data_IF_940472037724
#
_entry.id   IF_940472037724
#
_cell.length_a   1.000
_cell.length_b   1.000
_cell.length_c   1.000
_cell.angle_alpha   90.00
_cell.angle_beta   90.00
_cell.angle_gamma   90.00
#
_symmetry.space_group_name_H-M   'P 1'
#
loop_
_entity.id
_entity.type
_entity.pdbx_description
1 polymer ?
#
# COMPACT_ATOMS: atom_id res chain seq x y z
N UNK A 1 -31.54 -30.93 -25.42
CA UNK A 1 -30.99 -29.63 -26.45
C UNK A 1 -30.66 -27.99 -25.10
N UNK A 2 -29.61 -27.64 -25.19
CA UNK A 2 -29.46 -26.41 -24.71
C UNK A 2 -29.18 -26.45 -23.28
N UNK A 3 -28.07 -25.93 -22.11
CA UNK A 3 -27.46 -24.35 -21.98
C UNK A 3 -26.22 -24.40 -22.50
N UNK A 4 -26.21 -22.86 -23.61
CA UNK A 4 -24.63 -22.17 -23.77
C UNK A 4 -24.86 -20.84 -24.23
N UNK A 5 -25.50 -19.99 -22.66
CA UNK A 5 -25.64 -18.80 -23.02
C UNK A 5 -24.80 -18.24 -21.79
N UNK A 6 -24.18 -18.68 -20.77
CA UNK A 6 -23.58 -18.19 -19.27
C UNK A 6 -22.17 -18.36 -19.80
N UNK A 7 -21.90 -18.48 -20.72
CA UNK A 7 -20.27 -17.84 -21.03
C UNK A 7 -20.32 -17.05 -22.11
N UNK A 8 -21.00 -16.31 -22.72
CA UNK A 8 -21.07 -15.33 -23.68
C UNK A 8 -20.35 -13.94 -23.00
N UNK A 9 -20.80 -13.54 -21.87
CA UNK A 9 -20.77 -12.43 -20.78
C UNK A 9 -19.93 -12.16 -20.01
N UNK A 10 -18.44 -13.50 -20.13
CA UNK A 10 -17.36 -12.86 -19.52
C UNK A 10 -16.36 -12.94 -20.66
N UNK A 11 -16.52 -12.82 -21.95
CA UNK A 11 -15.36 -12.14 -22.47
C UNK A 11 -15.36 -10.83 -23.08
N UNK A 12 -15.96 -9.75 -23.42
CA UNK A 12 -16.23 -9.04 -23.38
C UNK A 12 -15.47 -7.74 -22.96
N UNK A 13 -14.44 -8.33 -21.86
CA UNK A 13 -13.78 -7.19 -20.86
C UNK A 13 -12.13 -7.94 -20.93
N UNK A 14 -11.69 -8.76 -21.18
CA UNK A 14 -10.41 -9.59 -21.25
C UNK A 14 -9.48 -8.89 -22.39
N UNK A 15 -9.88 -8.37 -23.64
CA UNK A 15 -8.92 -7.68 -24.76
C UNK A 15 -8.82 -6.65 -24.03
N UNK A 16 -9.40 -5.51 -24.00
CA UNK A 16 -9.29 -4.12 -23.55
C UNK A 16 -8.41 -3.66 -22.76
N UNK A 17 -8.28 -4.60 -21.14
CA UNK A 17 -8.19 -4.46 -20.53
C UNK A 17 -6.28 -5.17 -20.38
N UNK A 18 -6.27 -6.37 -20.97
CA UNK A 18 -4.69 -6.78 -21.65
C UNK A 18 -4.08 -5.78 -22.76
N UNK A 19 -4.80 -5.15 -23.46
CA UNK A 19 -4.39 -4.18 -24.61
C UNK A 19 -3.59 -3.39 -23.57
N UNK A 20 -4.65 -2.57 -22.86
CA UNK A 20 -4.10 -1.66 -21.87
C UNK A 20 -2.85 -1.84 -20.92
N UNK A 21 -2.63 -2.77 -20.28
CA UNK A 21 -1.59 -3.28 -19.71
C UNK A 21 -0.47 -3.86 -20.17
N UNK A 22 -0.46 -4.28 -21.50
CA UNK A 22 0.65 -3.80 -22.29
C UNK A 22 0.96 -2.74 -22.72
N UNK A 23 -0.04 -1.61 -23.01
CA UNK A 23 0.77 -0.43 -23.26
C UNK A 23 1.55 0.27 -22.05
N UNK A 24 0.51 0.00 -20.71
CA UNK A 24 1.49 0.36 -19.93
C UNK A 24 2.75 -0.33 -19.09
N UNK A 25 2.92 -1.10 -19.97
CA UNK A 25 4.41 -2.32 -19.34
C UNK A 25 5.54 -1.69 -20.56
N UNK A 26 4.54 -1.51 -21.68
CA UNK A 26 5.86 -0.71 -22.60
C UNK A 26 5.81 0.42 -22.42
N UNK A 27 5.53 0.97 -21.10
CA UNK A 27 6.22 3.10 -20.98
C UNK A 27 6.05 2.87 -19.79
N UNK A 28 6.75 1.68 -18.97
CA UNK A 28 6.71 1.04 -17.53
C UNK A 28 7.93 2.33 -17.17
N UNK A 29 9.15 2.31 -17.83
CA UNK A 29 10.59 3.61 -17.42
C UNK A 29 9.66 4.76 -17.22
N UNK A 30 8.80 5.78 -18.40
CA UNK A 30 8.66 6.78 -18.20
C UNK A 30 7.32 7.52 -17.23
N UNK A 31 6.40 6.22 -17.05
CA UNK A 31 5.64 6.20 -15.91
C UNK A 31 5.83 6.39 -14.97
N UNK A 32 7.24 5.48 -14.44
CA UNK A 32 7.81 5.06 -13.15
C UNK A 32 8.36 6.53 -13.09
N UNK A 33 9.46 6.69 -14.13
CA UNK A 33 9.97 8.18 -13.39
C UNK A 33 8.97 9.69 -13.37
N UNK A 34 7.62 9.82 -14.44
CA UNK A 34 6.71 10.62 -14.10
C UNK A 34 6.15 10.62 -12.68
N UNK A 35 5.99 9.70 -12.34
CA UNK A 35 5.13 9.24 -10.76
C UNK A 35 6.18 10.07 -9.81
N UNK A 36 7.56 9.43 -10.30
CA UNK A 36 8.42 10.00 -9.18
C UNK A 36 8.19 11.47 -9.02
N UNK A 37 8.29 12.12 -10.12
CA UNK A 37 8.62 13.63 -10.01
C UNK A 37 7.06 14.19 -9.42
N UNK A 38 5.80 13.44 -9.79
CA UNK A 38 4.52 13.75 -8.97
C UNK A 38 4.13 13.64 -7.95
N UNK A 39 4.80 12.55 -7.04
CA UNK A 39 5.09 12.46 -5.59
C UNK A 39 6.21 13.40 -4.90
N UNK A 40 6.74 14.04 -5.98
CA UNK A 40 8.07 14.80 -5.55
C UNK A 40 7.13 16.09 -4.97
N UNK A 41 6.29 16.43 -6.52
CA UNK A 41 5.86 18.08 -6.41
C UNK A 41 4.85 17.74 -5.35
N UNK A 42 4.03 16.94 -5.15
CA UNK A 42 3.18 16.75 -4.07
C UNK A 42 3.40 16.81 -2.26
N UNK A 43 4.96 16.65 -2.37
CA UNK A 43 5.22 16.10 -1.20
C UNK A 43 5.21 14.84 -0.60
N UNK A 44 4.73 14.09 -1.40
CA UNK A 44 4.53 12.72 -0.64
C UNK A 44 5.83 11.51 -0.82
N UNK A 45 6.04 10.77 0.22
CA UNK A 45 6.73 9.80 0.44
C UNK A 45 8.07 10.31 0.90
N UNK A 46 8.30 11.90 1.20
CA UNK A 46 9.38 12.26 1.73
C UNK A 46 10.65 11.19 2.44
N UNK A 47 10.06 10.62 2.92
CA UNK A 47 11.08 10.06 3.46
C UNK A 47 11.91 8.98 3.09
N UNK A 48 11.34 8.32 1.58
CA UNK A 48 11.61 7.73 0.76
C UNK A 48 13.13 8.22 -0.22
N UNK A 49 14.57 7.54 0.20
CA UNK A 49 15.50 8.10 -1.46
C UNK A 49 14.98 7.89 -2.69
N UNK A 50 15.59 8.84 -3.56
CA UNK A 50 15.10 8.43 -4.78
C UNK A 50 15.35 7.25 -5.53
N UNK A 51 16.07 6.29 -4.88
CA UNK A 51 16.53 4.90 -5.67
C UNK A 51 14.92 3.72 -4.85
N UNK A 52 14.87 4.08 -3.93
CA UNK A 52 13.61 3.98 -2.92
C UNK A 52 12.25 4.05 -3.92
N UNK A 53 12.05 5.59 -3.96
CA UNK A 53 11.41 5.75 -5.03
C UNK A 53 10.75 5.20 -5.93
N UNK A 54 11.47 5.39 -7.10
CA UNK A 54 11.59 4.50 -8.00
C UNK A 54 11.16 2.32 -8.08
N UNK A 55 12.27 2.40 -6.58
CA UNK A 55 11.33 0.89 -6.58
C UNK A 55 9.96 0.70 -6.15
N UNK A 56 9.25 2.33 -5.70
CA UNK A 56 8.05 1.75 -4.98
C UNK A 56 7.26 1.80 -6.52
N UNK A 57 7.53 3.04 -7.24
CA UNK A 57 7.03 3.12 -8.63
C UNK A 57 6.61 1.77 -9.63
N UNK A 58 8.41 0.93 -9.43
CA UNK A 58 7.49 -0.54 -10.39
C UNK A 58 7.05 -1.25 -9.68
N UNK A 59 6.56 -1.49 -8.32
CA UNK A 59 5.84 -2.04 -7.70
C UNK A 59 4.24 -1.65 -7.55
N UNK A 60 3.83 -0.49 -8.15
CA UNK A 60 2.78 0.25 -7.74
C UNK A 60 2.50 -0.21 -10.16
N UNK A 61 3.17 0.13 -10.50
CA UNK A 61 2.80 -0.21 -12.03
C UNK A 61 2.84 -2.00 -12.03
N UNK A 62 3.53 -2.55 -11.28
CA UNK A 62 2.82 -4.24 -11.27
C UNK A 62 1.62 -4.63 -10.71
N UNK A 63 1.31 -4.12 -9.99
CA UNK A 63 -0.05 -4.35 -9.02
C UNK A 63 -1.11 -3.45 -10.42
N UNK A 64 -0.65 -2.09 -10.55
CA UNK A 64 -1.69 -1.84 -12.06
C UNK A 64 -2.02 -2.65 -12.73
N UNK A 65 -0.71 -3.18 -13.57
CA UNK A 65 -0.92 -4.33 -14.42
C UNK A 65 -1.99 -5.06 -14.69
N UNK A 66 -1.27 -5.65 -13.08
CA UNK A 66 -1.46 -7.18 -12.16
C UNK A 66 -3.02 -6.65 -12.48
N UNK A 67 -3.89 -5.86 -11.60
CA UNK A 67 -5.27 -5.29 -11.43
C UNK A 67 -5.77 -5.50 -12.86
N UNK A 68 -5.14 -4.99 -13.83
CA UNK A 68 -6.01 -4.94 -15.05
C UNK A 68 -5.95 -6.10 -15.64
N UNK A 69 -4.97 -7.05 -16.04
CA UNK A 69 -4.87 -8.51 -16.31
C UNK A 69 -5.99 -9.15 -15.73
N UNK A 70 -5.98 -9.57 -14.29
CA UNK A 70 -6.36 -10.66 -13.46
C UNK A 70 -8.26 -10.80 -13.83
N UNK A 71 -8.71 -9.52 -13.99
CA UNK A 71 -10.32 -9.91 -13.80
C UNK A 71 -10.76 -10.63 -13.14
N UNK A 72 -10.74 -11.60 -12.51
CA UNK A 72 -10.96 -12.67 -11.02
C UNK A 72 -10.55 -11.44 -10.33
N UNK A 73 -11.59 -11.04 -9.58
CA UNK A 73 -11.69 -10.26 -8.15
C UNK A 73 -10.60 -10.21 -7.03
N UNK A 74 -10.33 -11.82 -6.78
CA UNK A 74 -9.64 -12.47 -6.20
C UNK A 74 -8.10 -12.52 -6.22
N UNK A 75 -7.62 -12.45 -7.02
CA UNK A 75 -6.01 -12.10 -7.76
C UNK A 75 -5.42 -10.86 -7.36
N UNK A 76 -6.68 -10.13 -7.94
CA UNK A 76 -6.35 -8.62 -7.68
C UNK A 76 -6.39 -8.00 -6.36
N UNK A 77 -7.50 -8.56 -5.40
CA UNK A 77 -7.56 -8.50 -3.70
C UNK A 77 -5.77 -9.11 -2.87
N UNK A 78 -5.57 -10.00 -3.55
CA UNK A 78 -4.20 -10.48 -3.08
C UNK A 78 -3.38 -9.81 -2.91
N UNK A 79 -3.20 -9.06 -4.55
CA UNK A 79 -2.19 -7.86 -4.59
C UNK A 79 -1.94 -6.53 -4.11
N UNK A 80 -3.47 -6.02 -3.91
CA UNK A 80 -3.97 -5.17 -3.22
C UNK A 80 -3.95 -5.00 -2.03
N UNK A 81 -3.83 -6.38 -1.58
CA UNK A 81 -4.10 -6.58 -0.28
C UNK A 81 -2.13 -6.65 0.57
N UNK A 82 -1.15 -7.33 -0.36
CA UNK A 82 -0.36 -7.33 0.14
C UNK A 82 0.80 -6.01 -0.13
N UNK A 83 0.41 -4.83 -1.03
CA UNK A 83 0.90 -3.42 -0.54
C UNK A 83 0.26 -3.03 0.57
N UNK A 84 -0.74 -3.11 0.91
CA UNK A 84 -1.84 -2.50 2.10
C UNK A 84 -0.51 -2.73 3.32
N UNK A 85 -0.83 -4.23 3.31
CA UNK A 85 0.02 -4.68 4.45
C UNK A 85 1.60 -4.24 4.38
N UNK A 86 2.35 -4.36 3.31
CA UNK A 86 3.71 -4.09 3.37
C UNK A 86 3.84 -2.81 4.14
N UNK A 87 3.16 -1.58 3.23
CA UNK A 87 3.14 -0.35 3.62
C UNK A 87 2.39 -0.06 5.01
N UNK A 88 1.64 -0.17 5.91
CA UNK A 88 1.01 -0.20 6.88
C UNK A 88 2.43 -1.14 7.94
N UNK A 89 3.03 -2.11 7.89
CA UNK A 89 4.20 -2.33 8.28
C UNK A 89 5.66 -1.76 7.92
N UNK A 90 5.75 -0.70 7.28
CA UNK A 90 6.72 -0.42 7.28
C UNK A 90 6.66 1.32 7.94
N UNK A 91 5.20 2.02 8.48
CA UNK A 91 5.18 2.57 9.05
C UNK A 91 4.29 3.89 8.30
N UNK A 92 3.91 3.40 6.76
CA UNK A 92 3.52 4.59 6.51
C UNK A 92 1.61 4.70 6.66
N UNK A 93 1.67 6.20 6.60
CA UNK A 93 0.07 6.12 7.02
C UNK A 93 -0.65 5.83 5.51
N UNK A 94 -1.96 5.51 6.06
CA UNK A 94 -2.93 5.35 5.27
C UNK A 94 -3.02 6.29 4.07
N UNK A 95 -3.00 7.62 4.30
CA UNK A 95 -2.79 8.46 3.41
C UNK A 95 -2.07 8.73 2.77
N UNK A 96 -0.64 8.53 3.18
CA UNK A 96 0.47 8.14 2.33
C UNK A 96 0.21 7.63 0.86
N UNK A 97 -0.27 6.15 1.63
CA UNK A 97 -0.52 5.10 0.54
C UNK A 97 -1.37 5.09 -0.57
N UNK A 98 -2.33 5.89 0.19
CA UNK A 98 -3.82 6.13 -1.10
C UNK A 98 -2.97 7.20 -1.76
N UNK A 99 -2.72 8.24 -1.39
CA UNK A 99 -2.03 9.84 -1.73
C UNK A 99 -0.56 9.29 -2.99
N UNK A 100 -0.31 8.01 -3.16
CA UNK A 100 0.65 7.78 -3.70
C UNK A 100 -0.16 7.25 -4.75
N UNK A 101 -1.08 6.20 -4.65
CA UNK A 101 -2.06 5.42 -5.54
C UNK A 101 -2.81 6.74 -6.70
N UNK A 102 -3.19 7.32 -5.94
CA UNK A 102 -4.40 8.52 -6.92
C UNK A 102 -3.06 9.04 -7.58
N UNK A 103 -1.56 9.40 -7.44
CA UNK A 103 -0.93 10.36 -8.09
C UNK A 103 -0.39 9.70 -8.93
N UNK A 104 -0.77 8.20 -8.60
CA UNK A 104 -0.43 7.07 -10.47
C UNK A 104 -1.18 6.71 -11.48
N UNK A 105 -2.68 6.67 -10.61
CA UNK A 105 -3.71 6.97 -11.19
C UNK A 105 -4.11 8.15 -11.89
N UNK A 106 -3.40 9.55 -11.56
CA UNK A 106 -3.35 10.83 -12.33
C UNK A 106 -2.39 10.72 -13.64
N UNK A 107 -1.01 10.10 -13.19
CA UNK A 107 -0.08 9.84 -14.20
C UNK A 107 -0.35 9.03 -15.56
N UNK A 108 -1.11 8.06 -15.08
CA UNK A 108 -1.99 7.02 -16.00
C UNK A 108 -2.65 7.56 -17.00
N UNK A 109 -3.57 8.60 -16.39
CA UNK A 109 -4.94 9.30 -17.19
C UNK A 109 -4.38 10.35 -17.80
N UNK A 110 -2.98 11.15 -17.25
CA UNK A 110 -2.59 12.10 -18.56
C UNK A 110 -1.82 11.20 -19.44
N UNK A 111 -0.97 10.14 -19.22
CA UNK A 111 -0.12 9.11 -20.49
C UNK A 111 -1.20 9.33 -21.44
N UNK A 112 -2.45 8.49 -21.27
CA UNK A 112 -3.40 7.61 -21.81
C UNK A 112 -4.31 8.91 -22.76
N UNK A 113 -4.64 10.71 -22.05
CA UNK A 113 -4.93 11.62 -22.46
C UNK A 113 -4.01 12.13 -23.61
N UNK A 114 -3.07 12.20 -23.48
CA UNK A 114 -1.75 12.66 -24.51
C UNK A 114 -1.52 11.45 -25.97
N UNK A 115 -2.12 9.92 -25.45
CA UNK A 115 -1.98 9.49 -27.11
C UNK A 115 -2.87 9.31 -27.55
N UNK A 116 -4.02 9.61 -26.95
CA UNK A 116 -5.41 9.53 -27.36
C UNK A 116 -5.45 10.41 -28.98
N UNK A 117 -5.59 9.96 -30.07
CA UNK A 117 -5.49 10.22 -31.39
C UNK A 117 -6.77 11.43 -31.39
N UNK A 118 -6.11 12.67 -32.32
CA UNK A 118 -7.40 13.58 -32.01
C UNK A 118 -8.64 13.73 -33.02
N UNK A 119 -8.94 12.56 -33.28
CA UNK A 119 -10.18 12.19 -34.15
C UNK A 119 -10.60 10.76 -34.58
N UNK A 120 -11.88 10.65 -34.15
CA UNK A 120 -12.37 9.39 -35.46
C UNK A 120 -11.30 8.06 -35.71
N UNK A 121 -10.96 7.21 -34.40
CA UNK A 121 -10.71 5.95 -35.15
C UNK A 121 -11.11 5.00 -34.09
N UNK A 122 -11.57 3.78 -35.11
CA UNK A 122 -12.19 2.05 -34.33
C UNK A 122 -11.67 2.01 -33.34
N UNK A 123 -10.98 2.72 -32.25
CA UNK A 123 -9.96 2.27 -31.03
C UNK A 123 -10.86 2.52 -30.05
N UNK A 124 -11.31 2.12 -29.06
CA UNK A 124 -12.26 2.15 -28.45
C UNK A 124 -11.23 2.99 -27.12
N UNK A 125 -11.99 4.41 -26.82
CA UNK A 125 -11.06 5.40 -25.44
C UNK A 125 -11.17 4.23 -24.33
N UNK A 126 -9.42 4.24 -24.07
CA UNK A 126 -9.49 3.48 -23.02
C UNK A 126 -9.62 4.13 -21.58
N UNK A 127 -9.65 5.93 -21.44
CA UNK A 127 -9.96 5.88 -20.82
C UNK A 127 -10.99 5.35 -19.61
N UNK A 128 -12.31 5.74 -19.85
CA UNK A 128 -13.12 4.85 -19.28
C UNK A 128 -13.29 3.70 -18.58
N UNK A 129 -12.31 2.65 -18.87
CA UNK A 129 -12.39 1.67 -18.42
C UNK A 129 -11.35 2.00 -17.85
N UNK A 130 -10.09 2.32 -17.54
CA UNK A 130 -9.04 3.47 -16.58
C UNK A 130 -9.62 3.72 -16.03
N UNK A 131 -10.50 4.78 -16.22
CA UNK A 131 -11.38 5.13 -14.46
C UNK A 131 -12.18 4.71 -13.54
N UNK A 132 -12.35 3.44 -14.63
CA UNK A 132 -13.62 2.26 -13.72
C UNK A 132 -12.42 1.70 -12.75
N UNK A 133 -11.08 1.13 -13.77
CA UNK A 133 -10.71 0.24 -12.79
C UNK A 133 -9.66 0.70 -11.49
N UNK A 134 -9.36 2.58 -12.31
CA UNK A 134 -8.75 3.09 -11.13
C UNK A 134 -9.40 3.61 -9.95
N UNK A 135 -11.03 3.62 -9.90
CA UNK A 135 -11.80 3.74 -8.94
C UNK A 135 -11.87 2.10 -8.35
N UNK A 136 -11.79 1.25 -8.70
CA UNK A 136 -12.07 -0.06 -8.15
C UNK A 136 -10.75 -0.31 -6.95
N UNK A 137 -9.78 -0.04 -7.94
CA UNK A 137 -8.03 -0.21 -6.86
C UNK A 137 -7.77 0.39 -5.97
N UNK A 138 -8.10 1.48 -6.12
CA UNK A 138 -7.63 2.65 -4.64
C UNK A 138 -9.17 2.02 -3.50
N UNK A 139 -10.50 1.54 -4.27
CA UNK A 139 -11.66 1.24 -3.21
C UNK A 139 -10.74 0.08 -2.43
N UNK A 140 -10.25 -0.77 -2.91
CA UNK A 140 -9.64 -2.21 -2.66
C UNK A 140 -8.46 -1.82 -1.93
N UNK A 141 -7.74 -1.17 -1.83
CA UNK A 141 -7.24 -0.40 -1.39
C UNK A 141 -6.93 -0.07 0.06
N UNK A 142 -8.32 0.97 0.11
CA UNK A 142 -8.54 1.95 0.95
C UNK A 142 -9.37 0.65 2.22
N UNK A 143 -9.79 0.16 1.65
CA UNK A 143 -10.72 -1.44 2.49
C UNK A 143 -8.96 -2.18 3.28
N UNK A 144 -8.48 -3.16 1.78
CA UNK A 144 -7.06 -3.29 2.57
C UNK A 144 -6.05 -2.83 3.43
N UNK A 145 -5.78 -1.31 3.25
CA UNK A 145 -5.29 -0.74 4.19
C UNK A 145 -5.39 -0.39 5.40
N UNK A 146 -7.39 -0.19 5.56
CA UNK A 146 -7.95 -0.22 6.96
C UNK A 146 -8.02 -1.83 7.30
N UNK A 147 -8.23 -2.80 6.93
CA UNK A 147 -7.98 -4.06 7.40
C UNK A 147 -6.52 -3.95 7.97
N UNK A 148 -5.51 -3.84 7.44
CA UNK A 148 -3.86 -4.33 7.79
C UNK A 148 -3.77 -3.35 9.31
N UNK A 149 -4.31 -1.97 9.58
CA UNK A 149 -4.24 -1.28 10.53
C UNK A 149 -5.01 -1.66 11.07
N UNK A 150 -6.29 -2.18 10.85
CA UNK A 150 -6.70 -2.24 12.37
C UNK A 150 -6.31 -3.80 13.33
N UNK A 151 -5.83 -4.55 12.55
CA UNK A 151 -5.53 -5.91 13.10
C UNK A 151 -3.83 -5.72 13.51
N UNK A 152 -2.80 -4.72 12.87
CA UNK A 152 -1.69 -3.78 13.48
C UNK A 152 -2.33 -3.39 15.18
N UNK A 153 -3.37 -2.44 15.14
CA UNK A 153 -3.50 -2.23 16.62
C UNK A 153 -4.30 -2.79 17.65
N UNK A 154 -4.62 -4.15 17.18
CA UNK A 154 -4.89 -5.67 17.67
C UNK A 154 -4.44 -5.63 18.51
N UNK A 155 -3.12 -6.52 17.71
CA UNK A 155 -1.83 -6.95 18.00
C UNK A 155 -0.85 -5.78 18.73
N UNK A 156 -0.93 -4.98 19.14
CA UNK A 156 -0.66 -4.01 19.87
C UNK A 156 -1.30 -4.58 20.77
N UNK A 157 -2.59 -3.93 21.05
CA UNK A 157 -3.05 -4.14 22.28
C UNK A 157 -2.92 -5.41 23.00
N UNK A 158 -2.76 -6.41 22.21
CA UNK A 158 -2.57 -7.94 22.96
C UNK A 158 -1.67 -8.00 23.63
N UNK A 159 -0.46 -7.72 23.00
CA UNK A 159 1.31 -7.48 23.47
C UNK A 159 1.28 -6.22 24.80
N UNK A 160 0.04 -5.73 24.90
CA UNK A 160 -0.07 -4.55 25.69
C UNK A 160 -0.46 -4.80 26.95
N UNK A 161 -2.29 -5.68 26.69
CA UNK A 161 -2.51 -6.81 27.67
C UNK A 161 -1.64 -7.73 28.47
N UNK A 162 -0.91 -8.72 27.66
CA UNK A 162 0.21 -9.60 27.91
C UNK A 162 0.99 -8.42 28.77
N UNK A 163 1.85 -7.93 28.04
CA UNK A 163 2.70 -6.66 29.19
C UNK A 163 2.18 -6.56 30.37
N UNK A 164 1.15 -5.85 30.44
CA UNK A 164 0.28 -5.55 31.98
C UNK A 164 0.36 -7.19 32.49
N UNK A 165 -0.43 -7.91 32.23
CA UNK A 165 -0.76 -9.17 33.25
C UNK A 165 0.53 -9.82 33.51
N UNK A 166 1.69 -9.68 32.25
CA UNK A 166 3.57 -9.90 33.08
C UNK A 166 3.99 -9.26 33.77
N UNK A 167 3.79 -8.05 33.92
CA UNK A 167 4.24 -6.92 35.24
C UNK A 167 3.50 -6.91 36.64
N UNK A 168 2.82 -7.81 36.24
CA UNK A 168 1.71 -7.85 37.60
C UNK A 168 2.08 -9.01 38.05
N UNK A 169 2.38 -9.98 37.83
CA UNK A 169 3.29 -11.25 38.52
C UNK A 169 5.02 -11.02 38.80
N UNK A 170 5.76 -9.77 38.29
CA UNK A 170 6.92 -9.54 38.93
C UNK A 170 7.24 -9.33 40.04
N UNK A 171 7.95 -10.03 40.82
CA UNK A 171 7.65 -8.95 42.33
C UNK A 171 9.29 -8.33 42.62
N UNK A 172 9.91 -8.06 41.53
CA UNK A 172 11.03 -7.34 41.56
C UNK A 172 11.25 -6.32 40.67
N UNK A 173 11.41 -5.01 41.09
CA UNK A 173 11.70 -3.82 40.32
C UNK A 173 12.94 -3.91 39.54
N UNK A 174 13.67 -4.14 38.95
CA UNK A 174 14.72 -4.44 37.76
C UNK A 174 13.99 -4.89 36.77
N UNK A 175 13.62 -6.41 37.62
CA UNK A 175 13.09 -6.80 36.29
C UNK A 175 11.69 -6.16 35.77
N UNK A 176 10.81 -5.74 35.92
CA UNK A 176 9.66 -4.91 35.93
C UNK A 176 10.18 -4.01 35.40
N UNK A 177 11.30 -3.29 35.17
CA UNK A 177 11.64 -1.99 34.77
C UNK A 177 12.38 -3.03 32.91
N UNK A 178 12.94 -3.87 33.46
CA UNK A 178 14.11 -4.63 32.15
C UNK A 178 12.57 -4.91 31.37
N UNK A 179 11.65 -5.43 31.46
CA UNK A 179 10.47 -6.16 30.48
C UNK A 179 9.49 -4.91 30.43
N UNK A 180 9.71 -3.67 30.76
CA UNK A 180 8.96 -2.55 30.30
C UNK A 180 9.30 -2.25 29.35
N UNK A 181 11.23 -1.83 28.93
CA UNK A 181 11.50 -1.62 27.93
C UNK A 181 11.70 -2.57 27.11
N UNK A 182 12.17 -3.66 27.24
CA UNK A 182 12.03 -4.61 26.38
C UNK A 182 10.28 -4.78 25.14
N UNK A 183 9.68 -4.73 26.14
CA UNK A 183 7.96 -4.53 25.64
C UNK A 183 7.80 -3.33 24.81
N UNK A 184 8.06 -2.20 25.25
CA UNK A 184 8.15 -0.68 24.85
C UNK A 184 8.66 -0.69 23.61
N UNK A 185 10.37 -1.79 23.16
CA UNK A 185 10.70 -1.92 22.15
C UNK A 185 9.89 -2.74 20.92
N UNK A 186 9.67 -3.61 21.48
CA UNK A 186 8.59 -4.46 21.05
C UNK A 186 7.87 -4.09 20.22
N UNK A 187 6.43 -3.51 20.76
CA UNK A 187 5.65 -2.87 20.58
C UNK A 187 5.65 -1.53 19.66
N UNK A 188 6.58 -0.61 19.69
CA UNK A 188 6.60 0.32 19.02
C UNK A 188 7.82 0.28 18.19
N UNK A 189 8.22 -1.23 17.66
CA UNK A 189 9.30 -1.67 16.62
C UNK A 189 10.76 -1.23 16.52
N UNK A 190 10.75 -0.61 17.86
CA UNK A 190 12.47 0.08 18.28
C UNK A 190 13.53 -0.56 17.93
N UNK A 191 14.53 -0.11 17.32
CA UNK A 191 15.45 -0.93 16.93
C UNK A 191 16.52 -0.81 18.41
N UNK A 192 16.17 0.06 19.51
CA UNK A 192 16.72 0.30 20.09
C UNK A 192 16.22 0.87 21.16
N UNK A 193 16.04 0.25 22.37
CA UNK A 193 15.37 1.12 23.68
C UNK A 193 15.86 1.26 24.87
N UNK A 194 16.38 2.60 25.51
CA UNK A 194 16.61 2.21 26.91
C UNK A 194 15.69 2.99 27.84
N UNK A 195 15.91 2.57 29.39
CA UNK A 195 15.19 3.48 30.24
C UNK A 195 16.55 3.81 31.58
N UNK A 196 16.35 4.87 32.04
CA UNK A 196 17.11 5.53 33.25
C UNK A 196 16.10 6.00 33.99
N UNK A 197 16.52 5.53 35.27
CA UNK A 197 15.90 5.54 36.54
C UNK A 197 16.72 7.04 37.02
N UNK A 198 16.11 8.06 37.34
CA UNK A 198 16.99 9.11 38.36
C UNK A 198 16.56 9.50 39.80
N UNK A 199 17.10 9.46 40.93
CA UNK A 199 17.35 9.89 42.02
C UNK A 199 16.30 11.60 42.32
N UNK A 200 15.76 11.81 43.48
CA UNK A 200 15.63 12.89 43.36
C UNK A 200 16.52 14.04 43.58
N UNK A 201 17.76 14.05 43.37
CA UNK A 201 19.46 14.63 42.85
C UNK A 201 19.04 14.94 41.20
N UNK A 202 18.64 14.43 40.31
CA UNK A 202 18.45 14.21 39.10
C UNK A 202 19.45 13.38 39.04
N UNK A 203 20.13 12.12 39.57
CA UNK A 203 21.44 11.40 38.87
C UNK A 203 20.77 10.46 38.88
N UNK A 204 21.18 9.68 37.69
CA UNK A 204 21.00 7.90 37.15
C UNK A 204 21.67 7.27 38.25
N UNK A 205 20.22 6.89 38.52
CA UNK A 205 20.59 5.49 39.62
C UNK A 205 20.84 4.22 38.87
N UNK A 206 19.83 3.71 37.92
CA UNK A 206 20.04 2.85 36.87
C UNK A 206 19.41 3.41 35.32
#
# INVERSE_FOLDING_TARGET
MMPAEDTAVKQEHGEPAAALATELAAHAERLEHAWCAEVRARGLLTRLSPAELLREAAILLRVWTGFLTSGEEAAAKVQVHWLAERSVLVGRSVQEVLGALFAFSDVIRQHLRRQAPAGTGENADPLPFFERAAQQLVMQAAASCAAAHEELVRRRMDALVEAGVALAGEAGLDRVLQKIVDLAREILGARYAALGVLDDAGKLVR
#
